data_IF_547449116222
#
_entry.id   IF_547449116222
#
_cell.length_a   1.000
_cell.length_b   1.000
_cell.length_c   1.000
_cell.angle_alpha   90.00
_cell.angle_beta   90.00
_cell.angle_gamma   90.00
#
_symmetry.space_group_name_H-M   'P 1'
#
loop_
_entity.id
_entity.type
_entity.pdbx_description
1 polymer ?
#
# COMPACT_ATOMS: atom_id res chain seq x y z
N UNK A 1 -33.69 -61.63 31.74
CA UNK A 1 -32.84 -60.68 30.59
C UNK A 1 -32.90 -59.58 31.53
N UNK A 2 -31.40 -59.93 32.51
CA UNK A 2 -30.79 -58.90 33.11
C UNK A 2 -29.89 -57.87 32.29
N UNK A 3 -30.21 -55.88 33.11
CA UNK A 3 -30.09 -55.05 32.44
C UNK A 3 -28.21 -54.68 31.99
N UNK A 4 -27.81 -55.70 32.16
CA UNK A 4 -26.55 -55.74 32.19
C UNK A 4 -26.34 -55.80 30.49
N UNK A 5 -27.20 -56.54 29.87
CA UNK A 5 -27.20 -56.78 28.11
C UNK A 5 -27.50 -55.64 27.21
N UNK A 6 -28.58 -54.46 27.80
CA UNK A 6 -28.98 -53.54 27.20
C UNK A 6 -27.91 -52.32 27.37
N UNK A 7 -26.67 -52.37 28.40
CA UNK A 7 -26.11 -51.10 28.20
C UNK A 7 -25.00 -51.84 27.52
N UNK A 8 -24.54 -53.02 27.38
CA UNK A 8 -23.66 -53.20 26.55
C UNK A 8 -23.92 -53.25 24.88
N UNK A 9 -25.14 -53.40 24.60
CA UNK A 9 -26.03 -52.94 23.40
C UNK A 9 -26.14 -51.70 22.85
N UNK A 10 -26.48 -50.72 24.06
CA UNK A 10 -26.54 -49.48 23.78
C UNK A 10 -25.13 -48.48 24.03
N UNK A 11 -24.05 -48.79 24.45
CA UNK A 11 -22.56 -48.50 24.69
C UNK A 11 -21.44 -49.46 23.20
N UNK A 12 -22.74 -50.26 22.27
CA UNK A 12 -22.01 -50.80 20.94
C UNK A 12 -22.85 -49.64 19.99
N UNK A 13 -23.73 -49.35 20.10
CA UNK A 13 -24.34 -48.22 19.22
C UNK A 13 -24.24 -46.71 19.43
N UNK A 14 -23.94 -46.41 20.52
CA UNK A 14 -23.23 -45.54 21.03
C UNK A 14 -21.96 -45.14 20.82
N UNK A 15 -20.75 -45.73 20.65
CA UNK A 15 -19.16 -45.91 20.17
C UNK A 15 -18.99 -45.84 18.79
N UNK A 16 -20.24 -45.76 17.57
CA UNK A 16 -20.34 -46.18 16.33
C UNK A 16 -21.14 -44.61 16.24
N UNK A 17 -21.45 -44.22 16.77
CA UNK A 17 -22.41 -42.69 17.24
C UNK A 17 -21.37 -41.46 17.49
N UNK A 18 -20.23 -41.76 18.16
CA UNK A 18 -19.62 -41.11 19.34
C UNK A 18 -18.68 -40.97 18.14
N UNK A 19 -17.84 -42.04 17.40
CA UNK A 19 -16.63 -41.90 16.27
C UNK A 19 -17.78 -40.99 15.35
N UNK A 20 -18.86 -41.30 14.24
CA UNK A 20 -19.49 -40.70 13.57
C UNK A 20 -19.39 -39.12 13.97
N UNK A 21 -19.97 -38.97 15.40
CA UNK A 21 -20.27 -37.44 15.71
C UNK A 21 -18.62 -36.38 16.15
N UNK A 22 -17.74 -37.35 16.23
CA UNK A 22 -16.32 -36.97 16.37
C UNK A 22 -16.23 -36.84 15.12
N UNK A 23 -15.92 -37.74 14.11
CA UNK A 23 -15.91 -37.43 12.72
C UNK A 23 -16.76 -36.10 11.91
N UNK A 24 -17.41 -36.12 12.45
CA UNK A 24 -18.58 -35.09 12.07
C UNK A 24 -18.08 -33.82 12.30
N UNK A 25 -17.69 -33.56 13.69
CA UNK A 25 -17.06 -32.76 14.18
C UNK A 25 -15.40 -32.02 13.83
N UNK A 26 -15.03 -33.00 13.26
CA UNK A 26 -13.73 -32.43 12.54
C UNK A 26 -13.72 -32.10 11.16
N UNK A 27 -14.89 -32.63 10.38
CA UNK A 27 -15.25 -32.09 9.31
C UNK A 27 -15.79 -30.60 8.98
N UNK A 28 -16.56 -30.26 10.23
CA UNK A 28 -17.13 -29.09 9.99
C UNK A 28 -16.10 -27.84 10.56
N UNK A 29 -15.08 -28.58 11.23
CA UNK A 29 -14.02 -27.85 11.94
C UNK A 29 -13.30 -27.42 10.71
N UNK A 30 -13.07 -28.62 9.80
CA UNK A 30 -12.13 -28.19 8.71
C UNK A 30 -12.62 -27.96 8.03
N UNK A 31 -13.84 -27.46 7.55
CA UNK A 31 -14.71 -26.86 6.52
C UNK A 31 -14.62 -25.07 6.92
N UNK A 32 -14.74 -25.01 8.56
CA UNK A 32 -14.83 -23.51 8.90
C UNK A 32 -13.05 -23.42 8.86
N UNK A 33 -12.12 -23.88 9.19
CA UNK A 33 -10.60 -23.40 9.05
C UNK A 33 -10.48 -23.30 7.25
N UNK A 34 -10.75 -24.28 6.14
CA UNK A 34 -10.19 -23.94 5.00
C UNK A 34 -11.41 -22.54 4.58
N UNK A 35 -12.80 -22.49 5.09
CA UNK A 35 -13.49 -21.43 4.62
C UNK A 35 -13.03 -20.23 5.55
N UNK A 36 -12.39 -20.51 6.36
CA UNK A 36 -11.23 -18.75 7.11
C UNK A 36 -10.13 -18.40 6.01
N UNK A 37 -9.49 -19.79 5.82
CA UNK A 37 -8.01 -19.80 4.99
C UNK A 37 -8.80 -18.59 3.56
N UNK A 38 -9.92 -19.36 3.04
CA UNK A 38 -10.59 -18.61 1.85
C UNK A 38 -10.72 -17.40 1.87
N UNK A 39 -11.53 -16.46 3.04
CA UNK A 39 -11.42 -15.07 3.43
C UNK A 39 -10.41 -14.60 3.43
N UNK A 40 -9.46 -15.13 4.16
CA UNK A 40 -8.39 -14.38 4.69
C UNK A 40 -7.50 -14.37 3.26
N UNK A 41 -7.16 -15.33 2.21
CA UNK A 41 -6.95 -15.10 0.98
C UNK A 41 -7.74 -13.93 0.25
N UNK A 42 -9.13 -14.09 -0.13
CA UNK A 42 -9.83 -13.35 -0.70
C UNK A 42 -9.26 -11.26 -0.03
N UNK A 43 -9.65 -11.22 1.46
CA UNK A 43 -9.43 -9.67 1.50
C UNK A 43 -7.89 -9.59 0.98
N UNK A 44 -6.82 -10.42 1.05
CA UNK A 44 -5.26 -10.33 0.59
C UNK A 44 -5.28 -9.73 -1.02
N UNK A 45 -6.36 -10.27 -1.72
CA UNK A 45 -6.71 -10.39 -3.53
C UNK A 45 -7.04 -8.95 -3.27
N UNK A 46 -8.27 -8.69 -2.82
CA UNK A 46 -8.51 -7.04 -2.82
C UNK A 46 -8.20 -6.29 -2.11
N UNK A 47 -6.89 -6.27 -1.19
CA UNK A 47 -5.94 -5.26 -0.89
C UNK A 47 -4.75 -5.54 -2.13
N UNK A 48 -4.72 -6.03 -2.46
CA UNK A 48 -3.15 -6.21 -3.51
C UNK A 48 -4.19 -5.41 -5.09
N UNK A 49 -4.78 -5.63 -5.42
CA UNK A 49 -5.39 -5.18 -6.22
C UNK A 49 -6.25 -3.52 -6.15
N UNK A 50 -6.45 -2.85 -4.83
CA UNK A 50 -6.62 -1.30 -4.44
C UNK A 50 -5.01 -0.99 -4.50
N UNK A 51 -4.05 -1.47 -4.00
CA UNK A 51 -2.40 -1.11 -3.95
C UNK A 51 -2.29 -0.93 -5.48
N UNK A 52 -2.41 -1.90 -6.43
CA UNK A 52 -2.22 -2.00 -7.63
C UNK A 52 -2.64 -0.81 -8.19
N UNK A 53 -4.17 -0.81 -8.14
CA UNK A 53 -4.86 0.20 -8.70
C UNK A 53 -3.93 2.06 -8.39
N UNK A 54 -4.00 1.73 -6.85
CA UNK A 54 -3.01 3.00 -6.36
C UNK A 54 -1.75 2.97 -7.17
N UNK A 55 -1.06 1.99 -7.12
CA UNK A 55 0.41 2.35 -8.12
C UNK A 55 0.20 2.52 -9.80
N UNK A 56 -1.05 2.24 -10.14
CA UNK A 56 -1.13 3.01 -11.99
C UNK A 56 -1.29 4.17 -12.04
N UNK A 57 -2.53 4.97 -10.45
CA UNK A 57 -2.73 6.18 -10.16
C UNK A 57 -1.03 7.51 -10.21
N UNK A 58 -0.59 6.91 -9.36
CA UNK A 58 0.84 7.07 -9.09
C UNK A 58 1.98 7.08 -10.46
N UNK A 59 1.69 6.25 -11.38
CA UNK A 59 2.30 6.02 -12.20
C UNK A 59 2.32 6.78 -13.27
N UNK A 60 0.87 7.00 -13.58
CA UNK A 60 -0.23 8.39 -14.45
C UNK A 60 0.35 9.80 -14.27
N UNK A 61 0.56 9.97 -12.92
CA UNK A 61 0.68 11.43 -12.32
C UNK A 61 2.41 11.45 -12.23
N UNK A 62 3.11 10.36 -11.96
CA UNK A 62 4.52 10.92 -13.02
C UNK A 62 4.62 10.93 -14.36
N UNK A 63 4.12 10.21 -14.97
CA UNK A 63 4.06 10.40 -16.46
C UNK A 63 3.35 11.71 -16.99
N UNK A 64 2.65 12.24 -16.20
CA UNK A 64 2.21 13.38 -16.75
C UNK A 64 3.29 14.81 -16.63
N UNK A 65 3.73 14.62 -14.85
CA UNK A 65 4.41 15.66 -14.57
C UNK A 65 5.62 15.55 -15.48
N UNK A 66 6.41 14.28 -15.36
CA UNK A 66 7.50 14.13 -16.69
C UNK A 66 7.45 14.47 -18.01
N UNK A 67 6.24 14.53 -18.87
CA UNK A 67 5.56 15.43 -19.92
C UNK A 67 5.82 16.58 -20.05
N UNK A 68 5.40 17.37 -18.56
CA UNK A 68 5.21 18.77 -17.92
C UNK A 68 6.54 19.46 -18.30
N UNK A 69 7.76 18.44 -17.66
CA UNK A 69 9.17 18.95 -17.33
C UNK A 69 9.58 19.11 -18.58
N UNK A 70 9.58 17.89 -19.50
CA UNK A 70 10.27 17.83 -20.38
C UNK A 70 10.01 19.00 -21.89
N UNK A 71 8.77 19.33 -21.74
CA UNK A 71 8.29 20.23 -22.79
C UNK A 71 8.87 21.83 -21.63
N UNK A 72 8.49 22.28 -20.82
CA UNK A 72 9.28 23.00 -20.67
C UNK A 72 10.19 23.34 -20.32
N UNK A 73 11.09 22.18 -20.34
CA UNK A 73 13.17 22.06 -20.43
C UNK A 73 13.47 22.36 -22.37
N UNK A 74 12.36 22.10 -22.91
CA UNK A 74 12.28 22.06 -24.45
C UNK A 74 12.15 23.55 -24.30
N UNK A 75 10.96 23.91 -24.17
CA UNK A 75 10.55 25.60 -23.92
C UNK A 75 12.11 26.88 -23.71
N UNK A 76 12.71 26.16 -22.39
CA UNK A 76 13.31 26.54 -22.11
C UNK A 76 14.84 26.92 -22.99
N UNK A 77 15.37 25.59 -23.55
CA UNK A 77 16.16 25.76 -24.80
C UNK A 77 15.98 26.93 -26.26
N UNK A 78 14.91 26.52 -26.09
CA UNK A 78 14.27 27.59 -27.36
C UNK A 78 14.65 28.93 -27.54
N UNK A 79 14.28 29.33 -25.99
CA UNK A 79 14.32 31.02 -25.45
C UNK A 79 15.95 31.03 -25.18
N UNK A 80 16.69 30.30 -25.12
CA UNK A 80 18.40 29.66 -24.98
C UNK A 80 18.85 30.02 -26.22
N UNK A 81 18.46 29.09 -27.56
CA UNK A 81 18.69 29.37 -28.90
C UNK A 81 18.54 30.78 -29.45
N UNK A 82 17.00 31.49 -28.71
CA UNK A 82 16.59 32.61 -29.42
C UNK A 82 17.46 33.79 -28.73
N UNK A 83 18.54 33.48 -27.73
CA UNK A 83 19.22 34.58 -27.30
C UNK A 83 18.09 35.59 -26.23
N UNK A 84 17.28 34.72 -25.83
CA UNK A 84 16.65 35.42 -24.68
C UNK A 84 16.84 34.56 -23.33
N UNK A 85 18.17 34.51 -23.09
CA UNK A 85 18.37 33.62 -21.43
C UNK A 85 18.03 34.06 -20.24
N UNK A 86 17.37 35.68 -20.44
CA UNK A 86 16.84 35.64 -19.29
C UNK A 86 14.95 35.23 -19.21
N UNK A 87 14.74 35.00 -20.14
CA UNK A 87 13.45 34.06 -20.07
C UNK A 87 13.55 32.56 -19.59
N UNK A 88 14.78 31.68 -20.18
CA UNK A 88 15.42 30.66 -20.03
C UNK A 88 15.56 30.49 -18.49
N UNK A 89 15.99 31.46 -17.95
CA UNK A 89 16.60 31.47 -16.65
C UNK A 89 15.56 31.44 -15.50
N UNK A 90 14.43 32.05 -15.72
CA UNK A 90 13.19 32.28 -15.18
C UNK A 90 12.19 30.84 -15.01
N UNK A 91 12.49 29.87 -16.30
CA UNK A 91 11.46 28.83 -16.77
C UNK A 91 12.25 27.98 -16.01
N UNK A 92 13.76 27.67 -15.78
CA UNK A 92 14.75 26.46 -14.98
C UNK A 92 15.03 26.88 -13.95
N UNK A 93 14.65 28.27 -13.06
CA UNK A 93 14.45 28.58 -12.12
C UNK A 93 12.89 27.80 -11.28
N UNK A 94 11.80 28.04 -11.88
CA UNK A 94 10.90 27.80 -11.50
C UNK A 94 10.65 26.27 -11.67
N UNK A 95 11.33 25.65 -12.57
CA UNK A 95 11.45 24.16 -12.67
C UNK A 95 12.57 23.20 -11.49
N UNK A 96 13.38 24.03 -11.30
CA UNK A 96 14.18 23.85 -9.99
C UNK A 96 13.50 24.59 -8.80
N UNK A 97 12.29 24.98 -8.61
CA UNK A 97 11.94 25.62 -7.37
C UNK A 97 10.82 24.12 -7.13
N UNK A 98 11.22 23.55 -5.79
CA UNK A 98 10.49 22.06 -5.35
C UNK A 98 8.80 22.85 -5.56
N UNK A 99 8.05 21.94 -6.01
CA UNK A 99 6.85 22.85 -6.51
C UNK A 99 5.64 22.22 -5.73
N UNK A 100 5.77 22.68 -4.23
CA UNK A 100 5.16 22.02 -3.06
C UNK A 100 4.77 23.18 -1.88
N UNK A 101 4.37 24.41 -2.19
CA UNK A 101 4.25 25.04 -1.17
C UNK A 101 2.93 24.87 -2.09
N UNK A 102 1.84 24.38 -1.89
CA UNK A 102 0.24 24.38 -2.66
C UNK A 102 -0.89 24.73 -0.95
N UNK A 103 -0.85 25.71 -0.87
CA UNK A 103 -2.01 26.42 0.28
C UNK A 103 -3.55 25.79 0.48
N UNK A 104 -3.58 24.94 0.07
CA UNK A 104 -4.92 24.76 0.14
C UNK A 104 -5.00 23.08 -0.69
N UNK A 105 -3.64 22.32 -0.81
CA UNK A 105 -3.60 21.14 -1.41
C UNK A 105 -4.21 19.89 -0.16
N UNK A 106 -5.45 19.44 -0.83
CA UNK A 106 -5.62 17.93 0.56
C UNK A 106 -4.80 17.00 0.17
N UNK A 107 -4.22 16.71 -0.80
CA UNK A 107 -3.09 15.96 -1.31
C UNK A 107 -2.20 15.34 -0.47
N UNK A 108 -2.12 14.13 0.11
CA UNK A 108 -0.47 13.46 0.67
C UNK A 108 0.55 13.88 0.12
N UNK A 109 1.57 14.88 0.38
CA UNK A 109 2.72 14.36 0.00
C UNK A 109 3.23 12.81 -0.05
N UNK A 110 4.03 12.83 -1.10
CA UNK A 110 4.68 11.49 -1.31
C UNK A 110 6.40 11.41 -1.17
N UNK A 111 7.02 10.81 -0.54
CA UNK A 111 8.68 11.60 -0.47
C UNK A 111 9.41 10.23 -0.94
N UNK A 112 10.58 10.84 -1.20
CA UNK A 112 11.81 9.18 -2.10
C UNK A 112 12.63 9.57 -0.70
N UNK A 113 12.95 8.61 -0.33
CA UNK A 113 14.22 8.77 1.01
C UNK A 113 15.88 8.25 0.09
N UNK A 114 16.80 8.75 1.22
CA UNK A 114 18.09 8.40 0.41
C UNK A 114 19.02 7.07 -0.02
N UNK A 115 17.95 5.64 0.50
CA UNK A 115 17.99 4.85 0.13
C UNK A 115 16.65 4.49 -1.22
N UNK A 116 15.90 5.53 -1.62
CA UNK A 116 15.42 5.23 -2.83
C UNK A 116 14.12 4.40 -2.62
N UNK A 117 13.63 4.32 -1.56
CA UNK A 117 12.43 3.93 -0.68
C UNK A 117 11.55 5.16 -0.76
N UNK A 118 9.97 4.64 -1.47
CA UNK A 118 9.11 5.97 -1.58
C UNK A 118 7.56 5.74 0.30
N UNK A 119 7.58 6.71 0.43
CA UNK A 119 7.00 7.15 1.63
C UNK A 119 5.80 7.60 1.46
N UNK A 120 5.05 7.85 2.27
CA UNK A 120 3.68 8.91 2.22
C UNK A 120 2.86 9.70 3.04
N UNK A 121 2.86 10.68 3.13
CA UNK A 121 2.25 11.38 4.46
C UNK A 121 1.31 11.13 5.04
N UNK A 122 1.23 11.32 6.09
CA UNK A 122 -0.19 10.82 7.17
C UNK A 122 -0.76 12.30 7.70
N UNK A 123 -0.47 13.10 7.64
CA UNK A 123 -0.45 14.39 7.68
C UNK A 123 -0.24 15.46 9.25
N UNK A 124 0.25 14.34 10.16
CA UNK A 124 0.53 14.69 11.61
C UNK A 124 2.11 14.87 11.16
N UNK A 125 3.14 15.09 10.82
CA UNK A 125 4.56 15.54 10.65
C UNK A 125 4.81 13.98 10.10
N UNK A 126 4.11 12.67 10.61
CA UNK A 126 4.30 11.27 10.58
C UNK A 126 4.45 10.54 8.52
N UNK A 127 5.18 10.09 8.24
CA UNK A 127 5.68 9.52 7.24
C UNK A 127 4.84 7.82 7.12
N UNK A 128 4.56 6.84 6.42
CA UNK A 128 4.35 5.54 6.55
C UNK A 128 5.36 4.99 5.15
N UNK A 129 5.92 3.86 4.93
CA UNK A 129 6.47 2.92 3.91
C UNK A 129 5.08 2.79 2.52
N UNK A 130 4.98 3.16 1.42
CA UNK A 130 4.32 2.89 0.18
C UNK A 130 4.53 1.72 0.27
N UNK A 131 5.85 0.42 0.41
CA UNK A 131 5.52 -0.78 -0.11
C UNK A 131 5.35 -1.05 1.61
N UNK A 132 4.38 -1.69 1.84
CA UNK A 132 4.15 -2.34 3.14
C UNK A 132 3.16 -1.66 3.86
N UNK A 133 1.63 -1.51 3.69
CA UNK A 133 0.73 -1.09 3.78
C UNK A 133 0.72 -1.50 5.21
N UNK A 134 1.37 -1.97 6.33
CA UNK A 134 0.73 -2.40 7.44
C UNK A 134 2.22 -1.46 8.66
N UNK A 135 2.96 -0.85 7.86
CA UNK A 135 4.10 -0.27 8.32
C UNK A 135 3.84 0.70 9.60
N UNK A 136 4.32 0.86 10.90
CA UNK A 136 3.56 2.11 11.92
C UNK A 136 4.28 3.12 11.02
N UNK A 137 3.37 4.21 11.25
CA UNK A 137 4.23 5.72 11.27
C UNK A 137 5.08 6.11 12.15
N UNK A 138 5.98 6.77 10.86
CA UNK A 138 7.46 7.15 11.38
C UNK A 138 7.43 8.72 11.44
N UNK A 139 8.12 9.53 12.26
CA UNK A 139 8.67 10.69 11.96
C UNK A 139 9.24 10.88 10.72
N UNK A 140 8.82 11.83 10.06
CA UNK A 140 10.03 11.85 8.64
C UNK A 140 11.03 12.81 9.08
N UNK A 141 11.23 13.06 10.23
CA UNK A 141 12.55 14.14 10.60
C UNK A 141 13.71 12.64 11.18
N UNK A 142 12.86 11.34 11.20
CA UNK A 142 13.97 10.15 11.55
C UNK A 142 14.60 9.50 10.63
N UNK A 143 13.33 9.46 9.45
CA UNK A 143 13.74 8.82 8.03
C UNK A 143 15.04 9.77 7.28
N UNK A 144 14.64 10.93 7.49
CA UNK A 144 15.65 12.16 7.35
C UNK A 144 16.93 12.45 7.78
N UNK A 145 17.42 11.57 9.18
CA UNK A 145 18.55 11.70 9.97
C UNK A 145 18.86 10.40 9.37
N UNK A 146 18.18 9.27 9.33
CA UNK A 146 18.50 8.18 9.11
C UNK A 146 19.27 7.65 7.64
N UNK A 147 18.44 7.99 7.20
CA UNK A 147 18.75 8.04 5.41
C UNK A 147 19.67 8.83 4.60
N UNK A 148 20.27 10.30 5.32
CA UNK A 148 20.30 11.67 4.27
C UNK A 148 19.72 12.32 3.82
N UNK A 149 18.42 11.80 3.26
CA UNK A 149 17.74 12.73 1.91
C UNK A 149 15.96 12.49 2.49
N UNK A 150 15.50 13.01 1.96
CA UNK A 150 13.83 12.95 2.37
C UNK A 150 13.58 14.36 1.34
N UNK A 151 12.96 13.84 -0.01
CA UNK A 151 12.48 15.02 -0.89
C UNK A 151 11.23 14.51 -1.37
N UNK A 152 10.36 15.41 -1.33
CA UNK A 152 9.45 15.25 -2.36
C UNK A 152 9.10 15.06 -3.28
N UNK A 153 8.27 13.85 -4.12
CA UNK A 153 8.48 13.62 -5.52
C UNK A 153 7.06 13.48 -5.97
N UNK A 154 6.27 13.75 -5.37
CA UNK A 154 4.75 14.15 -5.56
C UNK A 154 3.65 14.00 -4.69
N UNK A 155 2.64 14.04 -5.24
CA UNK A 155 1.62 13.98 -3.76
C UNK A 155 0.13 12.69 -4.69
N UNK A 156 -0.62 12.18 -3.66
CA UNK A 156 -1.78 11.44 -3.66
C UNK A 156 -2.76 11.72 -3.05
N UNK A 157 -4.20 12.08 -3.76
CA UNK A 157 -5.27 11.99 -2.63
C UNK A 157 -5.05 10.59 -1.52
#
# INVERSE_FOLDING_TARGET
>A
MTTTNRLAEIRQRTGKESARESDLAWLLAFADGAAATGRYQQEHIVELAAGQEHARQIAAILEQENDRLVTEAGRALDLLMAGEPGEAAEILKQLAADPIEAQDDNRRPIYLDGNSRAWISCGDGNIRAVEGATSQPIPAADIRTRTGSLREIGRTW
#
